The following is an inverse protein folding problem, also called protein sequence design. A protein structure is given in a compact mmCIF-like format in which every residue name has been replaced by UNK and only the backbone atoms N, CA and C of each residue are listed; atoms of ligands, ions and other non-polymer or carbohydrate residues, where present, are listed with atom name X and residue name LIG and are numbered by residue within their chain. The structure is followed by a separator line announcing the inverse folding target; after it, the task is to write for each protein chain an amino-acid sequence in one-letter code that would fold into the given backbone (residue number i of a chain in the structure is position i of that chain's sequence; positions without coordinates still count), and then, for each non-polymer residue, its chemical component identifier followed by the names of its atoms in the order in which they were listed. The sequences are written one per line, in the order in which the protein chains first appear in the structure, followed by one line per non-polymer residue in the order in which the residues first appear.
data_IF_256610460832
#
_entry.id   IF_256610460832
#
_cell.length_a   1.000
_cell.length_b   1.000
_cell.length_c   1.000
_cell.angle_alpha   90.00
_cell.angle_beta   90.00
_cell.angle_gamma   90.00
#
_symmetry.space_group_name_H-M   'P 1'
#
loop_
_entity.id
_entity.type
_entity.pdbx_description
1 polymer ?
#
# COMPACT_ATOMS: atom_id res chain seq x y z
N UNK A 1 12.77 6.11 1.65
CA UNK A 1 11.39 5.66 1.47
C UNK A 1 10.39 5.89 2.70
N UNK A 2 9.73 6.21 2.59
CA UNK A 2 8.34 6.75 4.04
C UNK A 2 7.89 5.15 4.60
N UNK A 3 7.58 4.80 5.46
CA UNK A 3 7.50 4.25 6.12
C UNK A 3 6.93 4.10 7.33
N UNK A 4 5.79 3.30 8.07
CA UNK A 4 5.36 3.46 9.74
C UNK A 4 3.54 4.01 8.62
N UNK A 5 2.94 3.24 9.06
CA UNK A 5 1.15 3.43 9.12
C UNK A 5 1.15 3.75 7.71
N UNK A 6 1.52 3.85 6.71
CA UNK A 6 1.13 4.06 5.30
C UNK A 6 0.20 3.36 4.29
N UNK A 7 -0.75 3.70 4.30
CA UNK A 7 -2.25 3.22 3.41
C UNK A 7 -2.09 3.38 1.90
N UNK A 8 -3.07 3.25 1.17
CA UNK A 8 -3.20 3.33 0.04
C UNK A 8 -2.97 4.98 -0.35
N UNK A 9 -4.22 5.95 0.31
CA UNK A 9 -4.04 7.01 0.34
C UNK A 9 -2.51 7.76 0.23
N UNK A 10 -2.24 7.71 1.43
CA UNK A 10 -0.46 7.82 1.66
C UNK A 10 0.78 7.65 0.78
N UNK A 11 0.33 6.05 0.32
CA UNK A 11 1.05 5.60 -0.66
C UNK A 11 1.01 6.65 -2.01
N UNK A 12 -0.02 7.11 -2.59
CA UNK A 12 -0.42 7.74 -3.92
C UNK A 12 0.13 9.33 -3.53
N UNK A 13 -0.01 10.03 -2.39
CA UNK A 13 0.72 11.14 -1.83
C UNK A 13 1.95 11.13 -1.88
N UNK A 14 3.07 10.10 -1.44
CA UNK A 14 4.27 9.84 -1.07
C UNK A 14 4.80 10.25 -2.82
N UNK A 15 4.23 9.16 -3.60
CA UNK A 15 4.55 8.72 -4.52
C UNK A 15 4.69 10.03 -5.43
N UNK A 16 3.59 10.52 -5.74
CA UNK A 16 2.81 12.19 -6.27
C UNK A 16 4.48 13.31 -5.52
N UNK A 17 4.86 12.96 -4.29
CA UNK A 17 5.93 13.94 -4.11
C UNK A 17 6.96 13.66 -4.56
N UNK A 18 7.38 12.70 -5.15
CA UNK A 18 8.56 12.25 -5.53
C UNK A 18 9.03 10.71 -4.74
N UNK A 19 8.80 10.56 -4.44
CA UNK A 19 9.06 9.57 -3.28
C UNK A 19 9.13 8.13 -4.36
N UNK A 20 10.51 7.28 -4.47
CA UNK A 20 10.76 6.40 -5.50
C UNK A 20 9.71 5.02 -4.81
N UNK A 21 9.52 5.09 -4.16
CA UNK A 21 8.72 3.74 -2.65
C UNK A 21 8.35 4.12 -1.54
N UNK A 22 7.38 3.54 -1.37
CA UNK A 22 7.08 3.44 -0.13
C UNK A 22 6.86 2.24 0.73
N UNK A 23 7.09 1.87 2.16
CA UNK A 23 7.27 0.74 2.75
C UNK A 23 5.73 0.46 3.74
N UNK A 24 4.73 -0.77 3.31
CA UNK A 24 3.56 -0.93 3.56
C UNK A 24 3.78 -2.09 4.72
N UNK A 25 2.71 -2.07 5.84
CA UNK A 25 2.81 -2.83 6.84
C UNK A 25 1.55 -3.15 7.07
N UNK A 26 1.32 -2.59 8.61
CA UNK A 26 -0.12 -2.94 9.31
C UNK A 26 -1.17 -2.53 8.04
N UNK A 27 -1.44 -1.42 7.51
CA UNK A 27 -2.31 -0.96 6.71
C UNK A 27 -2.33 -1.98 6.01
N UNK A 28 -1.70 -2.77 5.07
CA UNK A 28 -1.36 -4.09 4.19
C UNK A 28 -1.77 -5.43 4.99
N UNK A 29 -1.17 -5.50 5.73
CA UNK A 29 -1.47 -6.88 6.64
C UNK A 29 -2.58 -6.90 7.52
N UNK A 30 -3.24 -6.10 8.14
CA UNK A 30 -4.39 -6.18 8.55
C UNK A 30 -4.34 -6.83 9.54
N UNK A 31 -5.61 -8.07 9.94
CA UNK A 31 -5.83 -9.17 10.56
C UNK A 31 -5.09 -10.02 9.91
N UNK A 32 -4.58 -10.28 8.81
CA UNK A 32 -4.11 -11.84 7.99
C UNK A 32 -3.14 -12.97 8.60
N UNK A 33 -2.28 -12.10 9.16
CA UNK A 33 -1.27 -12.67 10.07
C UNK A 33 -1.62 -13.27 11.12
N UNK A 34 -2.85 -12.39 11.89
CA UNK A 34 -3.35 -13.19 13.16
C UNK A 34 -4.22 -14.64 12.75
N UNK A 35 -4.56 -14.84 11.77
CA UNK A 35 -5.91 -16.01 10.89
C UNK A 35 -6.68 -15.47 10.39
N UNK A 36 -6.92 -14.28 10.29
CA UNK A 36 -7.86 -13.50 10.09
C UNK A 36 -8.33 -13.09 8.46
N UNK A 37 -8.53 -12.52 7.77
CA UNK A 37 -9.20 -11.77 6.18
C UNK A 37 -8.62 -12.03 5.25
N UNK A 38 -8.12 -13.02 4.60
CA UNK A 38 -6.93 -13.53 3.36
C UNK A 38 -7.63 -12.99 2.09
N UNK A 39 -9.22 -13.00 1.67
CA UNK A 39 -9.59 -12.07 1.05
C UNK A 39 -9.65 -10.48 1.23
N UNK A 40 -9.66 -10.05 2.07
CA UNK A 40 -9.41 -8.61 2.54
C UNK A 40 -7.76 -8.43 2.39
N UNK A 41 -6.89 -9.24 2.39
CA UNK A 41 -5.58 -9.08 2.56
C UNK A 41 -5.36 -8.65 0.71
N UNK A 42 -5.86 -9.57 -0.16
CA UNK A 42 -5.81 -9.65 -1.63
C UNK A 42 -6.24 -8.29 -1.91
N UNK A 43 -7.37 -8.18 -1.42
CA UNK A 43 -7.97 -6.65 -1.97
C UNK A 43 -6.81 -5.51 -1.43
N UNK A 44 -6.58 -5.33 -0.09
CA UNK A 44 -5.59 -4.59 -0.23
C UNK A 44 -4.27 -4.39 -0.70
N UNK A 45 -3.74 -5.37 -1.39
CA UNK A 45 -2.59 -5.69 -2.20
C UNK A 45 -2.89 -4.87 -3.12
N UNK A 46 -3.84 -5.59 -4.05
CA UNK A 46 -4.36 -5.50 -5.37
C UNK A 46 -4.68 -3.85 -5.14
N UNK A 47 -5.37 -3.06 -4.69
CA UNK A 47 -4.76 -1.73 -4.43
C UNK A 47 -3.85 -0.66 -4.23
N UNK A 48 -2.82 -1.27 -3.44
CA UNK A 48 -1.18 -0.99 -3.47
C UNK A 48 -1.06 -0.87 -4.62
N UNK A 49 -0.76 -2.12 -5.36
CA UNK A 49 -0.22 -2.58 -6.79
C UNK A 49 -0.85 -1.17 -8.06
N UNK A 50 -2.43 -1.37 -7.93
CA UNK A 50 -2.85 -0.37 -9.12
C UNK A 50 -2.29 1.52 -8.77
N UNK A 51 -2.22 2.06 -7.34
CA UNK A 51 -1.49 2.88 -6.97
C UNK A 51 -0.18 3.11 -7.16
N UNK A 52 0.67 2.26 -7.55
CA UNK A 52 2.03 1.96 -8.11
C UNK A 52 1.87 1.94 -9.62
N UNK A 53 1.24 1.36 -10.15
CA UNK A 53 0.61 1.25 -11.60
C UNK A 53 0.26 2.84 -12.20
N UNK A 54 -0.32 3.40 -11.45
CA UNK A 54 -0.99 4.62 -11.42
C UNK A 54 0.15 6.19 -11.88
N UNK A 55 1.07 5.34 -10.38
CA UNK A 55 2.24 6.47 -10.18
C UNK A 55 3.59 6.29 -11.29
N UNK A 56 3.56 5.01 -11.70
CA UNK A 56 4.77 4.64 -12.46
C UNK A 56 4.43 5.24 -14.25
N UNK A 57 3.02 5.31 -14.48
CA UNK A 57 2.13 6.10 -15.69
C UNK A 57 2.04 7.51 -15.82
N UNK A 58 2.94 8.18 -14.71
CA UNK A 58 2.92 9.64 -14.84
C UNK A 58 4.52 10.09 -15.30
#
# INVERSE_FOLDING_TARGET
VPVGGVDAVAAEAYLELGAVAVGVGSPLIGDAADGGDLDGLRARAAEFVRVTEEAATR
#
